data_IF_954724655302
#
_entry.id   IF_954724655302
#
_cell.length_a   1.000
_cell.length_b   1.000
_cell.length_c   1.000
_cell.angle_alpha   90.00
_cell.angle_beta   90.00
_cell.angle_gamma   90.00
#
_symmetry.space_group_name_H-M   'P 1'
#
loop_
_entity.id
_entity.type
_entity.pdbx_description
1 polymer ?
#
# COMPACT_ATOMS: atom_id res chain seq x y z
N UNK A 1 6.11 5.77 20.36
CA UNK A 1 5.03 5.97 19.70
C UNK A 1 4.82 7.32 19.35
N UNK A 2 4.30 7.67 17.94
CA UNK A 2 4.03 8.60 17.48
C UNK A 2 2.99 9.54 17.96
N UNK A 3 2.39 10.93 18.75
CA UNK A 3 1.08 11.64 19.53
C UNK A 3 0.47 11.93 18.75
N UNK A 4 0.53 11.67 17.54
CA UNK A 4 -0.64 12.19 16.06
C UNK A 4 -1.07 10.65 15.33
N UNK A 5 -0.57 9.42 15.44
CA UNK A 5 -1.37 8.47 15.10
C UNK A 5 -2.44 8.32 14.64
N UNK A 6 -3.10 7.90 16.48
CA UNK A 6 -4.89 7.83 16.34
C UNK A 6 -5.66 9.08 15.43
N UNK A 7 -5.04 10.22 15.63
CA UNK A 7 -5.53 11.02 14.70
C UNK A 7 -5.85 11.26 13.24
N UNK A 8 -4.61 10.95 12.74
CA UNK A 8 -4.08 10.72 11.35
C UNK A 8 -5.02 9.65 10.75
N UNK A 9 -4.72 8.75 11.56
CA UNK A 9 -6.17 7.17 10.70
C UNK A 9 -7.54 7.82 11.04
N UNK A 10 -7.90 9.13 11.67
CA UNK A 10 -9.27 9.19 12.22
C UNK A 10 -9.56 10.33 10.49
N UNK A 11 -8.58 11.09 10.30
CA UNK A 11 -7.98 11.66 9.31
C UNK A 11 -8.55 11.40 7.77
N UNK A 12 -7.51 10.58 8.05
CA UNK A 12 -7.49 9.56 6.45
C UNK A 12 -8.93 8.78 6.47
N UNK A 13 -9.37 8.14 7.33
CA UNK A 13 -10.48 7.44 7.59
C UNK A 13 -11.85 8.25 7.10
N UNK A 14 -11.63 9.65 7.52
CA UNK A 14 -12.49 10.61 6.81
C UNK A 14 -12.63 10.98 5.53
N UNK A 15 -11.19 10.94 4.67
CA UNK A 15 -10.85 11.39 3.98
C UNK A 15 -11.62 10.30 2.95
N UNK A 16 -11.07 8.72 3.21
CA UNK A 16 -12.08 8.00 2.86
C UNK A 16 -13.26 7.71 2.34
N UNK A 17 -14.17 8.35 3.09
CA UNK A 17 -15.53 8.59 3.56
C UNK A 17 -15.88 9.24 2.48
N UNK A 18 -15.13 10.75 2.30
CA UNK A 18 -15.60 12.01 1.31
C UNK A 18 -15.36 10.96 -0.38
N UNK A 19 -14.20 10.85 -0.06
CA UNK A 19 -13.60 10.08 -1.77
C UNK A 19 -15.60 9.07 -2.07
N UNK A 20 -15.67 8.33 -1.36
CA UNK A 20 -16.70 7.38 -1.57
C UNK A 20 -18.22 8.18 -2.03
N UNK A 21 -18.55 9.19 -0.91
CA UNK A 21 -19.78 10.18 -1.07
C UNK A 21 -19.65 10.99 -2.47
N UNK A 22 -18.47 11.27 -2.38
CA UNK A 22 -17.91 12.32 -3.50
C UNK A 22 -18.19 11.82 -5.06
N UNK A 23 -18.00 10.25 -5.22
CA UNK A 23 -18.17 9.90 -6.63
C UNK A 23 -19.55 9.08 -6.53
N UNK A 24 -20.33 9.12 -5.46
CA UNK A 24 -21.45 8.13 -5.49
C UNK A 24 -22.72 9.23 -5.43
N UNK A 25 -22.66 10.87 -5.03
CA UNK A 25 -23.74 11.03 -5.02
C UNK A 25 -23.76 12.14 -6.07
N UNK A 26 -24.92 12.68 -6.48
CA UNK A 26 -25.55 13.36 -7.58
C UNK A 26 -26.20 14.40 -7.04
N UNK A 27 -25.87 15.43 -6.42
CA UNK A 27 -25.99 16.34 -5.88
C UNK A 27 -26.36 18.00 -6.72
N UNK A 28 -26.59 19.07 -6.21
CA UNK A 28 -26.61 20.25 -6.75
C UNK A 28 -25.66 20.51 -6.88
N UNK A 29 -25.06 21.90 -7.74
CA UNK A 29 -23.18 22.25 -8.02
C UNK A 29 -22.87 22.91 -6.63
N UNK A 30 -24.12 23.64 -5.65
CA UNK A 30 -24.27 24.33 -4.70
C UNK A 30 -23.15 23.44 -3.29
N UNK A 31 -23.95 22.17 -3.15
CA UNK A 31 -23.44 21.28 -2.38
C UNK A 31 -21.65 20.85 -2.70
N UNK A 32 -21.49 20.96 -3.61
CA UNK A 32 -20.02 20.40 -4.31
C UNK A 32 -19.34 21.80 -3.46
N UNK A 33 -19.58 22.80 -4.25
CA UNK A 33 -18.95 24.51 -4.22
C UNK A 33 -18.65 24.48 -2.79
N UNK A 34 -20.15 23.92 -1.47
CA UNK A 34 -19.68 24.70 -0.05
C UNK A 34 -18.85 23.34 0.46
N UNK A 35 -18.62 22.34 0.07
CA UNK A 35 -17.93 21.14 0.48
C UNK A 35 -16.47 21.00 0.01
N UNK A 36 -16.07 21.78 -1.29
CA UNK A 36 -14.50 22.03 -1.34
C UNK A 36 -14.18 23.61 -0.88
N UNK A 37 -14.97 24.56 -0.68
CA UNK A 37 -14.41 25.04 -0.41
C UNK A 37 -13.96 25.04 1.45
N UNK A 38 -14.61 24.01 2.12
CA UNK A 38 -14.74 23.87 3.02
C UNK A 38 -13.11 22.50 3.42
N UNK A 39 -13.18 22.04 2.24
CA UNK A 39 -11.88 21.36 2.10
C UNK A 39 -10.52 22.28 1.97
N UNK A 40 -10.60 23.17 1.51
CA UNK A 40 -9.38 24.42 0.74
C UNK A 40 -9.01 24.44 2.40
N UNK A 41 -9.89 25.13 3.30
CA UNK A 41 -10.02 25.54 4.40
C UNK A 41 -9.14 24.75 5.39
N UNK A 42 -9.22 22.98 5.48
CA UNK A 42 -8.68 22.20 5.93
C UNK A 42 -7.09 22.17 5.49
N UNK A 43 -7.06 22.54 3.91
CA UNK A 43 -5.88 22.27 3.21
C UNK A 43 -5.19 23.43 4.13
N UNK A 44 -5.15 24.45 4.23
CA UNK A 44 -4.92 25.40 4.70
C UNK A 44 -4.23 25.41 5.64
N UNK A 45 -4.83 25.20 6.80
CA UNK A 45 -4.46 24.81 8.07
C UNK A 45 -3.41 23.78 8.09
N UNK A 46 -3.39 22.60 7.60
CA UNK A 46 -2.43 21.46 7.79
C UNK A 46 -1.14 22.28 6.86
N UNK A 47 -1.19 22.79 5.97
CA UNK A 47 -0.08 23.71 5.26
C UNK A 47 0.77 24.57 6.11
N UNK A 48 0.22 24.86 7.21
CA UNK A 48 0.60 25.87 8.14
C UNK A 48 1.99 24.88 9.54
N UNK A 49 1.38 23.10 9.35
CA UNK A 49 2.40 22.54 10.33
C UNK A 49 3.41 22.18 9.19
N UNK A 50 4.33 21.83 10.48
CA UNK A 50 5.94 21.46 9.82
C UNK A 50 5.57 20.22 9.19
N UNK A 51 6.26 20.14 8.23
CA UNK A 51 5.99 18.88 6.93
C UNK A 51 7.51 17.81 7.44
N UNK A 52 6.23 16.16 7.95
CA UNK A 52 6.72 15.00 8.29
C UNK A 52 8.28 15.00 7.21
N UNK A 53 9.25 15.17 7.91
CA UNK A 53 10.86 14.69 7.30
C UNK A 53 10.67 13.06 7.45
N UNK A 54 10.19 12.71 6.06
CA UNK A 54 10.18 11.71 5.53
C UNK A 54 11.71 10.93 5.90
N UNK A 55 11.59 10.14 7.01
CA UNK A 55 13.27 9.43 7.49
C UNK A 55 12.90 7.59 6.61
N UNK A 56 12.50 7.36 5.39
CA UNK A 56 12.53 6.78 4.35
C UNK A 56 13.70 5.72 4.72
N UNK A 57 14.08 5.16 5.27
CA UNK A 57 15.39 4.15 5.30
C UNK A 57 15.16 2.60 6.02
N UNK A 58 15.55 1.84 5.66
CA UNK A 58 15.40 0.55 6.72
C UNK A 58 16.39 1.22 7.66
N UNK A 59 15.90 0.55 9.21
CA UNK A 59 16.53 0.92 10.15
C UNK A 59 17.60 -0.20 10.58
N UNK A 60 18.49 0.15 10.03
CA UNK A 60 20.32 -1.06 10.48
C UNK A 60 20.20 -1.66 11.92
N UNK A 61 19.54 -2.54 12.08
CA UNK A 61 19.69 -3.07 13.68
C UNK A 61 21.05 -3.23 13.66
N UNK A 62 21.16 -3.09 15.61
CA UNK A 62 22.80 -2.73 15.71
C UNK A 62 23.56 -4.18 15.39
N UNK A 63 22.96 -5.34 15.10
CA UNK A 63 23.53 -6.70 14.44
C UNK A 63 23.33 -6.47 13.16
N UNK A 64 23.38 -5.90 12.18
CA UNK A 64 24.06 -6.21 11.04
C UNK A 64 22.04 -5.99 9.81
N UNK A 65 21.91 -6.46 8.69
CA UNK A 65 21.21 -6.18 7.89
C UNK A 65 20.01 -7.47 8.22
N UNK A 66 20.19 -8.39 9.37
CA UNK A 66 19.48 -9.89 9.40
C UNK A 66 18.68 -9.27 10.53
N UNK A 67 18.33 -8.37 11.30
CA UNK A 67 16.95 -8.47 12.29
C UNK A 67 16.68 -7.02 12.71
N UNK A 68 15.64 -6.59 11.58
CA UNK A 68 14.85 -5.13 10.67
C UNK A 68 13.46 -5.76 11.69
N UNK A 69 13.29 -4.85 12.95
CA UNK A 69 12.29 -4.03 13.19
C UNK A 69 11.36 -3.77 12.16
N UNK A 70 10.17 -3.99 11.61
CA UNK A 70 9.76 -3.34 10.36
C UNK A 70 9.15 -2.53 11.25
N UNK A 71 9.02 -0.95 10.69
CA UNK A 71 8.91 0.45 11.05
C UNK A 71 7.10 0.14 10.73
N UNK A 72 6.33 -0.19 11.94
CA UNK A 72 4.97 -0.01 11.78
C UNK A 72 4.28 1.70 11.33
N UNK A 73 5.55 2.50 11.78
CA UNK A 73 5.11 4.03 11.20
C UNK A 73 4.76 4.19 9.51
N UNK A 74 6.08 3.11 8.73
CA UNK A 74 6.25 3.05 7.47
C UNK A 74 4.66 2.20 6.99
N UNK A 75 4.04 1.42 7.66
CA UNK A 75 3.16 0.47 7.04
C UNK A 75 1.70 1.51 7.05
N UNK A 76 1.86 2.19 8.00
CA UNK A 76 0.49 3.02 8.62
C UNK A 76 0.61 3.93 7.25
N UNK A 77 1.20 4.28 6.52
CA UNK A 77 1.21 5.53 5.27
C UNK A 77 1.88 5.00 3.61
N UNK A 78 1.78 3.65 3.85
CA UNK A 78 1.84 2.95 2.67
C UNK A 78 0.18 3.23 1.67
N UNK A 79 0.75 3.30 0.45
CA UNK A 79 -0.80 3.58 -0.18
C UNK A 79 -1.69 3.06 -0.19
N UNK A 80 -1.99 1.49 0.01
CA UNK A 80 -2.22 0.71 -0.11
C UNK A 80 -2.65 -0.41 0.89
N UNK A 81 -1.98 -0.32 2.17
CA UNK A 81 -2.16 -1.24 3.40
C UNK A 81 -2.33 -0.16 4.57
N UNK A 82 -2.31 1.19 4.34
CA UNK A 82 -1.77 2.38 5.20
C UNK A 82 -3.08 2.96 6.31
N UNK A 83 -3.40 2.27 7.31
CA UNK A 83 -4.35 2.98 7.73
C UNK A 83 -4.59 4.66 8.04
N UNK A 84 -3.47 5.25 7.74
CA UNK A 84 -3.09 6.72 7.85
C UNK A 84 -3.06 7.48 6.45
N UNK A 85 -3.33 6.76 5.29
CA UNK A 85 -2.84 7.15 4.06
C UNK A 85 -4.45 6.90 3.16
N UNK A 86 -4.92 8.05 3.33
CA UNK A 86 -6.45 8.28 2.17
C UNK A 86 -6.81 7.58 1.66
N UNK A 87 -5.21 7.34 0.45
CA UNK A 87 -5.54 6.51 -0.88
C UNK A 87 -5.66 5.41 -0.65
N UNK A 88 -5.19 4.55 0.37
CA UNK A 88 -5.72 3.15 1.32
C UNK A 88 -6.49 2.86 1.21
N UNK A 89 -6.78 1.50 0.32
CA UNK A 89 -8.47 0.60 0.44
C UNK A 89 -7.82 -0.38 1.28
N UNK A 90 -7.87 0.01 3.00
CA UNK A 90 -6.80 -0.50 3.67
C UNK A 90 -7.06 -1.81 3.96
N UNK A 91 -6.23 -2.71 3.02
CA UNK A 91 -5.47 -3.80 3.03
C UNK A 91 -4.95 -4.05 4.33
N UNK A 92 -5.50 -5.72 5.14
CA UNK A 92 -4.77 -6.03 6.28
C UNK A 92 -3.66 -7.02 5.69
N UNK A 93 -3.14 -7.52 6.07
CA UNK A 93 -2.02 -8.37 5.84
C UNK A 93 -1.73 -8.53 6.91
N UNK A 94 -1.46 -10.71 6.84
CA UNK A 94 -1.29 -10.85 8.10
C UNK A 94 -0.09 -12.15 7.24
N UNK A 95 1.39 -12.53 8.24
CA UNK A 95 1.73 -13.01 7.85
C UNK A 95 1.91 -14.53 8.50
N UNK A 96 1.30 -15.64 8.04
CA UNK A 96 1.28 -17.09 8.32
C UNK A 96 1.69 -17.73 8.90
N UNK A 97 3.02 -17.88 7.74
CA UNK A 97 3.84 -18.67 8.32
C UNK A 97 4.82 -18.67 7.81
N UNK A 98 6.74 -18.62 7.55
CA UNK A 98 7.45 -18.51 6.81
C UNK A 98 7.17 -18.79 4.99
N UNK A 99 7.33 -17.65 4.67
CA UNK A 99 6.84 -17.20 2.65
C UNK A 99 5.43 -17.65 2.85
N UNK A 100 5.01 -17.01 3.75
CA UNK A 100 3.14 -16.89 3.59
C UNK A 100 2.48 -15.78 4.14
N UNK A 101 2.05 -15.20 3.62
CA UNK A 101 0.54 -13.81 3.42
C UNK A 101 -0.64 -13.82 3.41
N UNK A 102 -1.40 -13.36 4.25
CA UNK A 102 -3.04 -13.27 3.52
C UNK A 102 -2.79 -11.79 3.66
N UNK A 103 -3.66 -11.30 2.99
CA UNK A 103 -4.50 -9.80 2.86
C UNK A 103 -6.01 -10.28 2.47
N UNK A 104 -6.55 -9.53 3.30
CA UNK A 104 -7.81 -8.87 3.43
C UNK A 104 -7.96 -7.44 3.15
N UNK A 105 -8.90 -7.11 2.35
CA UNK A 105 -9.66 -6.19 1.61
C UNK A 105 -11.03 -5.83 1.41
N UNK A 106 -11.61 -4.86 1.93
CA UNK A 106 -13.34 -4.38 1.02
C UNK A 106 -12.31 -3.49 0.19
N UNK A 107 -13.15 -3.07 -1.05
CA UNK A 107 -12.04 -2.00 -2.12
C UNK A 107 -13.96 -1.11 -1.78
N UNK A 108 -13.42 0.24 -1.59
CA UNK A 108 -14.55 1.08 -1.51
C UNK A 108 -15.61 1.29 -2.86
N UNK A 109 -16.44 1.87 -2.81
CA UNK A 109 -16.97 2.08 -4.10
C UNK A 109 -16.14 3.33 -4.86
N UNK A 110 -15.07 3.71 -3.74
CA UNK A 110 -14.25 5.27 -4.76
C UNK A 110 -13.44 4.45 -5.98
N UNK A 111 -12.60 3.22 -5.66
CA UNK A 111 -12.21 2.44 -6.46
C UNK A 111 -12.78 1.91 -7.76
N UNK A 112 -13.59 1.78 -8.36
CA UNK A 112 -14.16 1.62 -9.02
C UNK A 112 -14.48 1.95 -10.18
N UNK A 113 -14.47 1.15 -11.50
CA UNK A 113 -14.61 1.74 -12.66
C UNK A 113 -16.15 1.85 -13.09
N UNK A 114 -15.74 2.63 -14.13
CA UNK A 114 -17.38 2.87 -15.00
C UNK A 114 -18.02 1.99 -15.16
N UNK A 115 -17.83 0.77 -15.56
CA UNK A 115 -18.27 -0.33 -15.24
C UNK A 115 -18.83 -1.41 -14.12
N UNK A 116 -18.56 -0.49 -13.30
CA UNK A 116 -19.42 -1.40 -12.03
C UNK A 116 -18.15 -2.08 -11.06
N UNK A 117 -16.86 -2.47 -11.45
CA UNK A 117 -15.80 -3.35 -10.95
C UNK A 117 -14.77 -2.26 -10.06
N UNK A 118 -14.15 -3.26 -9.35
CA UNK A 118 -12.70 -2.45 -9.18
C UNK A 118 -11.71 -2.26 -9.94
N UNK A 119 -10.94 -1.02 -10.22
CA UNK A 119 -9.86 -1.04 -11.13
C UNK A 119 -9.03 -1.74 -11.07
N UNK A 120 -8.10 -2.64 -11.91
CA UNK A 120 -7.47 -3.33 -11.82
C UNK A 120 -6.10 -3.53 -11.42
N UNK A 121 -6.00 -2.40 -11.54
CA UNK A 121 -4.23 -1.42 -10.87
C UNK A 121 -4.70 -2.02 -9.32
N UNK A 122 -5.54 -1.70 -8.36
CA UNK A 122 -5.99 -2.00 -7.14
C UNK A 122 -5.41 -2.73 -6.50
N UNK A 123 -6.24 -4.17 -7.29
CA UNK A 123 -5.76 -5.62 -7.21
C UNK A 123 -4.41 -6.00 -7.30
N UNK A 124 -3.51 -5.74 -8.36
CA UNK A 124 -2.50 -5.49 -8.37
C UNK A 124 -1.31 -5.04 -7.22
N UNK A 125 -1.82 -3.64 -6.83
CA UNK A 125 -1.46 -3.06 -5.82
C UNK A 125 -1.76 -3.78 -4.38
N UNK A 126 -2.49 -4.04 -4.18
CA UNK A 126 -2.86 -5.35 -3.19
C UNK A 126 -2.21 -7.02 -3.06
N UNK A 127 -1.65 -7.20 -4.14
CA UNK A 127 -0.84 -8.36 -4.72
C UNK A 127 0.57 -8.26 -4.28
N UNK A 128 1.23 -6.58 -4.84
CA UNK A 128 2.08 -6.86 -4.13
C UNK A 128 2.66 -5.93 -3.18
N UNK A 129 1.87 -5.71 -2.29
CA UNK A 129 2.08 -5.43 -1.25
C UNK A 129 1.44 -6.51 -0.14
N UNK A 130 1.15 -7.49 -0.57
CA UNK A 130 1.09 -8.78 0.11
C UNK A 130 2.48 -9.49 0.10
N UNK A 131 3.00 -9.48 -1.38
CA UNK A 131 4.04 -10.01 -1.57
C UNK A 131 5.33 -9.46 -0.56
N UNK A 132 5.59 -8.13 -0.47
CA UNK A 132 5.98 -7.09 0.11
C UNK A 132 5.92 -8.03 1.49
N UNK A 133 4.57 -8.16 2.59
CA UNK A 133 4.65 -8.97 3.79
C UNK A 133 5.22 -10.34 3.65
N UNK A 134 5.13 -11.32 2.53
CA UNK A 134 5.59 -12.53 2.42
C UNK A 134 7.47 -12.64 2.51
N UNK A 135 7.78 -11.34 1.75
CA UNK A 135 9.32 -11.20 1.14
C UNK A 135 9.91 -10.75 2.75
N UNK A 136 9.17 -10.15 3.99
CA UNK A 136 9.70 -9.13 4.63
C UNK A 136 10.69 -10.44 6.00
N UNK A 137 10.20 -11.49 5.78
CA UNK A 137 11.19 -12.59 6.27
C UNK A 137 12.52 -12.62 6.20
N UNK A 138 12.87 -12.28 5.10
CA UNK A 138 13.99 -12.54 4.47
C UNK A 138 15.20 -11.01 5.32
N UNK A 139 14.38 -10.48 5.93
CA UNK A 139 15.40 -9.13 6.47
C UNK A 139 16.33 -8.49 5.76
N UNK A 140 16.01 -9.10 4.34
CA UNK A 140 17.02 -7.88 3.14
C UNK A 140 15.83 -6.88 2.47
N UNK A 141 16.77 -5.81 1.81
CA UNK A 141 16.31 -5.17 0.40
C UNK A 141 15.53 -5.67 -0.24
N UNK A 142 14.59 -5.58 -0.86
CA UNK A 142 13.99 -6.48 -1.92
C UNK A 142 13.31 -5.39 -3.13
N UNK A 143 13.60 -5.59 -3.92
CA UNK A 143 13.08 -4.70 -4.87
C UNK A 143 12.14 -5.48 -6.42
N UNK A 144 10.58 -5.44 -6.38
CA UNK A 144 9.87 -5.98 -7.19
C UNK A 144 10.55 -5.75 -8.61
N UNK A 145 10.38 -6.79 -9.43
CA UNK A 145 11.39 -6.65 -10.46
C UNK A 145 10.15 -6.79 -11.51
N UNK A 146 9.58 -7.74 -11.20
CA UNK A 146 8.15 -8.29 -12.17
C UNK A 146 6.68 -8.52 -11.67
N UNK A 147 6.01 -7.86 -11.97
CA UNK A 147 4.84 -8.11 -11.51
C UNK A 147 3.72 -8.56 -12.38
N UNK A 148 3.14 -9.83 -12.73
CA UNK A 148 2.35 -10.20 -13.77
C UNK A 148 1.11 -10.84 -12.46
N UNK A 149 -0.34 -10.22 -13.34
CA UNK A 149 -1.25 -10.03 -12.68
C UNK A 149 -2.09 -10.70 -13.94
N UNK A 150 -3.37 -11.74 -14.00
CA UNK A 150 -3.97 -12.62 -14.53
C UNK A 150 -5.11 -12.45 -14.11
N UNK A 151 -6.08 -12.08 -14.76
CA UNK A 151 -7.10 -11.81 -14.24
C UNK A 151 -8.11 -12.45 -14.77
N UNK A 152 -8.92 -13.02 -14.06
CA UNK A 152 -9.78 -14.14 -14.38
C UNK A 152 -11.43 -14.09 -14.51
N UNK A 153 -11.68 -13.28 -13.97
CA UNK A 153 -13.28 -12.87 -13.43
C UNK A 153 -13.05 -11.06 -13.10
N UNK A 154 -14.16 -10.12 -12.93
CA UNK A 154 -13.90 -8.98 -12.50
C UNK A 154 -13.63 -8.56 -11.08
N UNK A 155 -13.59 -8.15 -10.44
CA UNK A 155 -13.04 -7.83 -9.04
C UNK A 155 -14.31 -6.69 -8.71
N UNK A 156 -15.17 -7.72 -7.65
CA UNK A 156 -16.48 -6.79 -7.30
C UNK A 156 -15.65 -5.88 -6.02
N UNK A 157 -16.39 -4.52 -5.90
CA UNK A 157 -16.79 -3.48 -4.89
C UNK A 157 -17.40 -3.47 -3.75
N UNK A 158 -17.10 -3.54 -2.52
CA UNK A 158 -17.64 -3.45 -1.25
C UNK A 158 -18.14 -4.97 -0.88
N UNK A 159 -17.14 -5.91 -1.20
CA UNK A 159 -17.23 -7.72 -0.86
C UNK A 159 -15.31 -7.55 -0.57
N UNK A 160 -15.93 -8.47 0.59
CA UNK A 160 -14.51 -9.06 1.21
C UNK A 160 -13.73 -10.10 -0.42
N UNK A 161 -12.46 -9.16 -0.39
CA UNK A 161 -11.37 -10.00 -1.54
C UNK A 161 -10.21 -10.49 -0.29
N UNK A 162 -9.94 -11.71 -0.59
CA UNK A 162 -8.65 -12.48 0.20
C UNK A 162 -8.25 -12.53 -1.40
N UNK A 163 -6.41 -12.43 -0.68
CA UNK A 163 -5.44 -12.63 -1.83
C UNK A 163 -4.09 -13.68 -0.68
N UNK A 164 -4.21 -14.48 -0.53
CA UNK A 164 -2.96 -15.20 -0.57
C UNK A 164 -1.43 -15.43 -0.93
N UNK A 165 -0.50 -15.06 -0.67
CA UNK A 165 0.64 -14.82 -1.25
C UNK A 165 2.01 -16.30 -0.63
N UNK A 166 2.82 -16.72 -1.68
CA UNK A 166 3.98 -17.39 -0.99
C UNK A 166 4.96 -17.55 -1.62
N UNK A 167 6.11 -17.86 -1.41
CA UNK A 167 7.20 -17.62 -2.40
C UNK A 167 7.94 -19.35 -2.65
N UNK A 168 7.21 -19.23 -4.04
CA UNK A 168 7.73 -20.53 -4.46
C UNK A 168 9.13 -20.70 -4.79
N UNK A 169 9.73 -20.05 -4.94
CA UNK A 169 11.24 -20.36 -5.54
C UNK A 169 12.50 -19.30 -5.03
N UNK A 170 13.36 -19.64 -4.59
CA UNK A 170 14.41 -18.62 -4.16
C UNK A 170 16.06 -19.71 -5.17
N UNK A 171 16.51 -18.54 -6.05
CA UNK A 171 17.62 -18.96 -6.68
C UNK A 171 18.20 -17.47 -7.18
N UNK A 172 19.86 -17.89 -6.53
CA UNK A 172 20.73 -16.86 -6.94
C UNK A 172 21.04 -15.12 -6.66
N UNK A 173 19.59 -14.64 -5.51
CA UNK A 173 19.63 -13.16 -5.37
C UNK A 173 18.16 -13.20 -6.24
N UNK A 174 17.64 -14.11 -6.35
CA UNK A 174 16.27 -13.70 -7.31
C UNK A 174 15.23 -14.82 -6.16
N UNK A 175 13.75 -13.97 -5.72
CA UNK A 175 12.62 -14.60 -5.42
C UNK A 175 11.69 -14.69 -6.23
N UNK A 176 10.97 -15.66 -6.84
CA UNK A 176 10.00 -15.88 -7.21
C UNK A 176 8.92 -15.96 -6.47
N UNK A 177 8.09 -15.51 -6.70
CA UNK A 177 6.04 -15.19 -5.98
C UNK A 177 5.31 -15.64 -6.69
N UNK A 178 3.96 -16.18 -6.46
CA UNK A 178 3.09 -16.14 -6.31
C UNK A 178 1.47 -15.82 -5.42
N UNK A 179 0.67 -15.72 -6.30
CA UNK A 179 -0.63 -15.33 -5.12
C UNK A 179 -1.65 -15.84 -5.87
N UNK A 180 -2.98 -15.88 -4.97
CA UNK A 180 -4.23 -15.97 -5.54
C UNK A 180 -5.33 -14.95 -5.31
N UNK A 181 -5.83 -14.78 -5.94
CA UNK A 181 -6.88 -13.49 -5.16
C UNK A 181 -8.38 -14.10 -5.22
N UNK A 182 -9.24 -14.20 -3.94
CA UNK A 182 -10.19 -14.67 -4.18
C UNK A 182 -11.76 -13.97 -3.91
N UNK A 183 -13.00 -14.08 -4.02
CA UNK A 183 -14.11 -13.78 -3.15
C UNK A 183 -14.77 -15.16 -3.21
N UNK A 184 -16.04 -14.67 -2.40
CA UNK A 184 -16.63 -15.65 -2.10
C UNK A 184 -17.20 -16.72 -2.95
N UNK A 185 -17.32 -16.34 -4.65
CA UNK A 185 -17.53 -17.42 -5.85
C UNK A 185 -16.70 -17.67 -6.09
N UNK A 186 -15.38 -17.54 -5.63
CA UNK A 186 -14.00 -18.49 -5.99
C UNK A 186 -12.82 -17.07 -6.89
N UNK A 187 -12.09 -17.57 -7.24
CA UNK A 187 -10.98 -16.90 -7.77
C UNK A 187 -11.53 -15.60 -8.92
N UNK A 188 -10.42 -14.65 -8.63
CA UNK A 188 -10.50 -13.79 -9.67
C UNK A 188 -9.53 -13.23 -10.39
N UNK A 189 -8.36 -13.47 -9.42
CA UNK A 189 -7.48 -13.21 -10.42
C UNK A 189 -5.79 -14.32 -9.30
N UNK A 190 -4.95 -14.63 -10.77
CA UNK A 190 -3.72 -15.20 -10.20
C UNK A 190 -2.79 -13.99 -10.38
N UNK A 191 -1.63 -14.28 -9.96
CA UNK A 191 -0.20 -13.93 -9.77
C UNK A 191 1.16 -14.27 -9.61
N UNK A 192 2.10 -13.67 -10.39
CA UNK A 192 3.44 -14.09 -10.19
C UNK A 192 3.89 -12.78 -10.38
N UNK A 193 5.09 -13.05 -9.32
CA UNK A 193 6.42 -11.66 -9.10
C UNK A 193 7.44 -12.64 -9.16
N UNK A 194 8.63 -11.82 -9.78
CA UNK A 194 10.22 -12.22 -9.51
C UNK A 194 10.71 -10.60 -8.83
N UNK A 195 11.17 -11.11 -8.25
CA UNK A 195 11.79 -10.02 -6.70
C UNK A 195 13.32 -10.12 -6.53
N UNK A 196 14.09 -9.49 -7.17
CA UNK A 196 15.74 -9.34 -6.28
C UNK A 196 16.06 -8.74 -5.22
N UNK A 197 16.47 -9.44 -4.45
CA UNK A 197 17.70 -9.18 -3.70
C UNK A 197 18.71 -7.73 -3.75
N UNK A 198 18.40 -6.83 -3.53
CA UNK A 198 19.23 -5.67 -3.46
C UNK A 198 20.36 -5.74 -2.39
N UNK A 199 21.62 -6.03 -3.19
CA UNK A 199 22.95 -5.57 -2.29
C UNK A 199 22.78 -4.66 -1.75
N UNK A 200 23.68 -4.60 -0.86
CA UNK A 200 23.84 -3.60 0.63
C UNK A 200 24.33 -1.92 -0.22
N UNK A 201 25.40 -2.24 -1.19
CA UNK A 201 26.37 -1.10 -1.73
C UNK A 201 25.32 -0.58 -2.88
N UNK A 202 24.64 -1.36 -3.46
CA UNK A 202 23.23 -0.90 -4.28
C UNK A 202 22.13 -0.49 -3.45
N UNK A 203 22.12 -0.96 -2.45
CA UNK A 203 21.06 -0.12 -1.58
C UNK A 203 21.48 1.03 -1.10
N UNK A 204 22.85 2.13 -0.66
CA UNK A 204 23.26 3.22 -0.38
C UNK A 204 23.27 3.76 -1.24
N UNK A 205 23.52 3.29 -2.69
CA UNK A 205 23.13 4.19 -3.91
C UNK A 205 22.03 4.85 -3.92
N UNK A 206 21.45 3.86 -3.94
CA UNK A 206 19.50 4.00 -4.03
C UNK A 206 19.22 5.26 -2.96
N UNK A 207 19.83 5.13 -1.81
CA UNK A 207 19.76 5.88 -0.39
C UNK A 207 20.07 7.00 -0.77
N UNK A 208 21.45 7.22 -1.53
CA UNK A 208 22.14 8.34 -1.76
C UNK A 208 21.70 9.69 -2.75
N UNK A 209 21.07 8.75 -3.61
CA UNK A 209 20.29 9.33 -5.03
C UNK A 209 19.07 10.11 -4.54
N UNK A 210 18.24 9.02 -3.89
CA UNK A 210 17.23 9.66 -3.09
C UNK A 210 17.55 11.27 -2.13
N UNK A 211 18.30 10.80 -1.64
CA UNK A 211 18.62 12.17 -0.46
C UNK A 211 19.19 13.21 -0.86
N UNK A 212 19.90 13.23 -2.38
CA UNK A 212 20.50 14.13 -3.06
C UNK A 212 19.17 14.51 -3.42
N UNK A 213 17.97 14.08 -4.06
CA UNK A 213 17.37 14.45 -5.06
C UNK A 213 16.33 15.18 -3.59
N UNK A 214 15.92 14.96 -2.48
CA UNK A 214 15.13 15.55 -1.76
C UNK A 214 15.84 16.86 -0.98
N UNK A 215 17.29 17.04 -1.22
CA UNK A 215 17.89 18.67 -0.74
C UNK A 215 17.48 19.47 -1.82
N UNK A 216 17.64 18.73 -2.74
CA UNK A 216 17.82 19.70 -3.98
C UNK A 216 16.10 19.94 -4.31
N UNK A 217 15.17 19.39 -3.88
CA UNK A 217 13.98 20.16 -4.16
C UNK A 217 13.21 20.90 -3.26
N UNK A 218 14.17 21.34 -1.92
CA UNK A 218 13.94 22.33 -0.81
C UNK A 218 14.07 23.81 -1.38
#
# INVERSE_FOLDING_TARGET
MEKSGPQRRRLAAALRLLSVEGVNSDGPKEVYAEAAEMLEEVVKGLRKEPRRMRRVGFRQGKDGFGKREFDFGMVDLSPVSGLANPLAPPLRVQRNEEKRATGTVVYPGSVRTGTGWVHHGYVAASVDEVFGAVLAWMGQPIMTGILDVRFLRPCPVEEEVRIDGWVRRESGGVVFTEARVEVAEGPVAEAHAVFFIVGEDQYKRFEEQRNRKLVAGC
#
